data_IF_538668804181
#
_entry.id   IF_538668804181
#
_cell.length_a   1.000
_cell.length_b   1.000
_cell.length_c   1.000
_cell.angle_alpha   90.00
_cell.angle_beta   90.00
_cell.angle_gamma   90.00
#
_symmetry.space_group_name_H-M   'P 1'
#
loop_
_entity.id
_entity.type
_entity.pdbx_description
1 polymer ?
#
# COMPACT_ATOMS: atom_id res chain seq x y z
N UNK A 1 33.33 33.47 18.10
CA UNK A 1 32.30 33.64 16.89
C UNK A 1 32.41 32.71 15.74
N UNK A 2 31.62 31.69 16.01
CA UNK A 2 31.58 30.31 14.61
C UNK A 2 30.18 30.53 14.76
N UNK A 3 29.94 30.88 13.19
CA UNK A 3 28.76 30.76 12.17
C UNK A 3 28.63 29.48 11.95
N UNK A 4 27.87 28.70 12.69
CA UNK A 4 26.53 29.06 12.00
C UNK A 4 26.29 28.09 10.92
N UNK A 5 25.66 26.93 10.53
CA UNK A 5 24.76 26.75 9.10
C UNK A 5 24.13 25.26 9.79
N UNK A 6 23.37 25.31 10.43
CA UNK A 6 22.40 24.18 10.80
C UNK A 6 21.69 24.12 8.98
N UNK A 7 21.75 23.28 8.05
CA UNK A 7 21.54 23.64 7.08
C UNK A 7 19.69 23.33 7.15
N UNK A 8 18.98 23.80 7.42
CA UNK A 8 17.52 23.76 7.39
C UNK A 8 17.15 22.56 6.75
N UNK A 9 16.72 21.37 7.83
CA UNK A 9 14.74 20.66 7.57
C UNK A 9 13.90 21.53 6.76
N UNK A 10 13.94 22.95 7.04
CA UNK A 10 12.45 23.43 6.81
C UNK A 10 12.85 23.47 5.25
N UNK A 11 13.86 24.13 4.48
CA UNK A 11 14.18 24.07 3.09
C UNK A 11 13.63 22.92 2.47
N UNK A 12 14.03 21.52 3.21
CA UNK A 12 13.36 20.35 2.19
C UNK A 12 12.06 20.19 2.27
N UNK A 13 11.44 20.61 3.49
CA UNK A 13 9.88 20.17 3.50
C UNK A 13 9.10 21.49 2.45
N UNK A 14 9.74 22.41 2.66
CA UNK A 14 9.06 23.36 1.34
C UNK A 14 8.75 22.61 0.16
N UNK A 15 10.72 22.05 -0.12
CA UNK A 15 10.68 21.73 -1.54
C UNK A 15 9.74 20.64 -1.97
N UNK A 16 9.65 19.34 -0.85
CA UNK A 16 8.75 18.21 -0.56
C UNK A 16 7.22 18.79 -1.04
N UNK A 17 6.79 19.61 -0.60
CA UNK A 17 5.57 20.28 -0.67
C UNK A 17 5.06 20.60 -1.90
N UNK A 18 6.15 21.51 -2.82
CA UNK A 18 5.87 21.68 -3.54
C UNK A 18 6.13 20.87 -5.13
N UNK A 19 7.00 19.92 -4.69
CA UNK A 19 7.24 18.70 -5.62
C UNK A 19 5.77 17.57 -5.31
N UNK A 20 5.21 17.47 -4.25
CA UNK A 20 3.91 17.00 -4.15
C UNK A 20 2.80 17.38 -4.66
N UNK A 21 2.91 18.99 -4.92
CA UNK A 21 1.81 19.70 -5.38
C UNK A 21 2.03 19.53 -6.82
N UNK A 22 3.53 19.87 -7.43
CA UNK A 22 3.66 19.61 -9.07
C UNK A 22 2.93 18.01 -9.35
N UNK A 23 2.81 17.21 -8.70
CA UNK A 23 2.82 15.78 -9.18
C UNK A 23 0.93 15.43 -8.98
N UNK A 24 0.42 16.45 -7.96
CA UNK A 24 -1.05 16.35 -8.02
C UNK A 24 -2.01 16.81 -8.82
N UNK A 25 -0.85 18.35 -9.82
CA UNK A 25 -1.48 18.83 -10.93
C UNK A 25 -1.48 18.41 -12.21
N UNK A 26 -1.10 16.87 -11.95
CA UNK A 26 -1.13 15.34 -12.92
C UNK A 26 -2.24 14.94 -12.38
N UNK A 27 -2.93 15.11 -11.46
CA UNK A 27 -4.50 14.00 -10.89
C UNK A 27 -3.75 12.99 -9.79
N UNK A 28 -2.60 13.17 -9.38
CA UNK A 28 -2.75 12.32 -8.93
C UNK A 28 -2.20 12.20 -7.20
N UNK A 29 -2.50 11.36 -5.92
CA UNK A 29 -2.11 11.89 -4.77
C UNK A 29 -1.27 10.84 -4.14
N UNK A 30 0.19 11.07 -3.98
CA UNK A 30 1.15 10.11 -3.13
C UNK A 30 0.73 9.51 -2.27
N UNK A 31 -0.67 10.03 -1.43
CA UNK A 31 -1.21 9.02 -0.21
C UNK A 31 -1.62 8.21 -0.51
N UNK A 32 -2.22 7.87 -1.71
CA UNK A 32 -3.03 6.60 -2.22
C UNK A 32 -2.12 5.67 -2.06
N UNK A 33 -1.06 5.52 -2.89
CA UNK A 33 -0.03 4.36 -2.82
C UNK A 33 0.45 3.65 -1.50
N UNK A 34 0.55 4.88 -0.57
CA UNK A 34 1.38 4.55 0.54
C UNK A 34 0.09 3.93 1.72
N UNK A 35 -0.91 4.33 1.35
CA UNK A 35 -2.56 4.50 2.33
C UNK A 35 -2.75 2.58 1.49
N UNK A 36 -2.64 1.99 0.60
CA UNK A 36 -2.66 1.09 -0.20
C UNK A 36 -1.49 -0.04 0.11
N UNK A 37 -0.76 0.55 0.79
CA UNK A 37 0.71 -0.68 1.01
C UNK A 37 0.40 -0.65 2.37
N UNK A 38 0.27 0.21 3.17
CA UNK A 38 -0.56 0.07 4.93
C UNK A 38 -1.41 -0.84 4.74
N UNK A 39 -2.32 -0.83 4.33
CA UNK A 39 -3.51 -1.53 3.99
C UNK A 39 -3.23 -2.92 4.06
N UNK A 40 -2.59 -3.42 2.67
CA UNK A 40 -1.91 -4.79 2.55
C UNK A 40 -0.89 -4.97 3.61
N UNK A 41 -0.30 -4.46 3.92
CA UNK A 41 0.53 -4.74 5.38
C UNK A 41 0.33 -5.04 6.19
N UNK A 42 -0.91 -4.46 6.46
CA UNK A 42 -1.67 -4.72 8.13
C UNK A 42 -2.64 -6.13 7.97
N UNK A 43 -2.99 -6.29 6.37
CA UNK A 43 -3.51 -7.59 5.94
C UNK A 43 -2.57 -8.39 6.16
N UNK A 44 -1.13 -9.01 5.52
CA UNK A 44 -0.17 -9.52 5.54
C UNK A 44 -0.20 -10.14 6.93
N UNK A 45 -0.08 -9.04 7.63
CA UNK A 45 0.76 -9.77 9.17
C UNK A 45 -0.55 -10.02 9.59
N UNK A 46 -1.53 -9.99 9.36
CA UNK A 46 -2.99 -10.49 10.20
C UNK A 46 -2.97 -11.96 9.63
N UNK A 47 -2.79 -12.24 7.93
CA UNK A 47 -2.85 -13.08 7.45
C UNK A 47 -1.66 -14.56 7.93
N UNK A 48 -0.69 -13.93 8.33
CA UNK A 48 0.75 -15.00 8.63
C UNK A 48 0.10 -15.36 9.96
N UNK A 49 -0.29 -14.30 10.89
CA UNK A 49 -0.84 -14.85 12.55
C UNK A 49 -1.60 -15.78 12.41
N UNK A 50 -2.90 -15.82 11.32
CA UNK A 50 -3.97 -16.77 11.11
C UNK A 50 -3.08 -18.11 10.95
N UNK A 51 -2.36 -18.05 9.65
CA UNK A 51 -1.59 -19.15 9.25
C UNK A 51 -0.43 -20.15 9.84
N UNK A 52 -0.17 -19.23 10.86
CA UNK A 52 0.89 -19.95 11.70
C UNK A 52 0.07 -21.04 12.61
N UNK A 53 -1.11 -21.03 13.01
CA UNK A 53 -1.85 -21.30 13.67
C UNK A 53 -2.81 -22.32 13.06
N UNK A 54 -2.67 -23.33 12.75
CA UNK A 54 -3.09 -24.58 11.21
C UNK A 54 -4.06 -25.82 12.24
N UNK A 55 -5.01 -24.43 12.96
CA UNK A 55 -5.98 -25.51 13.68
C UNK A 55 -7.67 -25.08 12.74
N UNK A 56 -7.40 -25.10 12.06
CA UNK A 56 -8.84 -24.87 10.93
C UNK A 56 -9.13 -26.27 9.49
N UNK A 57 -10.38 -25.75 9.43
CA UNK A 57 -10.10 -26.93 8.19
C UNK A 57 -9.47 -26.60 7.24
N UNK A 58 -9.38 -27.56 6.28
CA UNK A 58 -8.37 -27.43 5.02
C UNK A 58 -8.81 -26.59 3.89
N UNK A 59 -10.09 -26.03 4.30
CA UNK A 59 -10.26 -25.21 2.93
C UNK A 59 -10.57 -23.51 3.46
N UNK A 60 -10.25 -23.59 5.07
CA UNK A 60 -10.13 -21.76 5.60
C UNK A 60 -8.61 -21.89 5.51
N UNK A 61 -7.54 -23.52 5.80
CA UNK A 61 -6.59 -23.00 5.58
C UNK A 61 -6.01 -22.84 3.88
N UNK A 62 -6.37 -23.49 2.74
CA UNK A 62 -6.27 -23.13 1.68
C UNK A 62 -6.88 -21.53 1.32
N UNK A 63 -7.65 -21.36 2.22
CA UNK A 63 -8.24 -19.35 1.54
C UNK A 63 -7.02 -18.83 2.54
N UNK A 64 -6.43 -18.82 3.61
CA UNK A 64 -5.32 -18.49 4.43
C UNK A 64 -4.28 -18.33 3.16
N UNK A 65 -3.77 -19.50 2.86
CA UNK A 65 -2.47 -19.42 1.58
C UNK A 65 -3.14 -18.48 0.81
N UNK A 66 -4.13 -18.51 -0.16
CA UNK A 66 -3.92 -17.84 -1.20
C UNK A 66 -4.12 -16.42 -1.18
N UNK A 67 -5.04 -15.96 -0.20
CA UNK A 67 -5.31 -14.82 0.40
C UNK A 67 -3.45 -14.31 0.70
N UNK A 68 -2.61 -15.49 0.95
CA UNK A 68 -1.37 -14.39 1.86
C UNK A 68 -0.19 -14.43 0.11
N UNK A 69 -0.61 -15.53 -0.44
CA UNK A 69 0.11 -15.12 -2.23
C UNK A 69 -0.42 -13.77 -2.94
N UNK A 70 -1.52 -13.50 -2.48
CA UNK A 70 -2.10 -12.58 -3.16
C UNK A 70 -1.90 -11.15 -2.47
N UNK A 71 -1.75 -11.26 -1.04
CA UNK A 71 -1.17 -10.16 -0.35
C UNK A 71 0.50 -9.43 -0.76
N UNK A 72 0.88 -10.88 -0.91
CA UNK A 72 2.81 -10.78 -1.53
C UNK A 72 2.28 -9.90 -2.77
N UNK A 73 1.89 -10.91 -3.52
CA UNK A 73 1.69 -9.92 -5.32
C UNK A 73 1.51 -7.99 -4.81
N UNK A 74 0.26 -7.97 -4.01
CA UNK A 74 -0.04 -6.76 -3.89
C UNK A 74 1.13 -5.93 -3.65
N UNK A 75 1.99 -6.04 -2.12
CA UNK A 75 2.83 -5.68 -1.75
C UNK A 75 3.94 -5.47 -2.92
N UNK A 76 4.49 -6.27 -3.28
CA UNK A 76 5.42 -6.52 -4.78
C UNK A 76 5.00 -5.04 -5.87
N UNK A 77 3.95 -5.12 -6.13
CA UNK A 77 3.21 -4.02 -7.18
C UNK A 77 2.98 -2.87 -6.50
N UNK A 78 2.89 -3.03 -5.63
CA UNK A 78 2.84 -1.07 -4.77
C UNK A 78 4.07 -0.74 -4.71
N UNK A 79 5.24 -1.75 -4.16
CA UNK A 79 6.84 -1.31 -4.48
C UNK A 79 6.94 -0.76 -5.57
N UNK A 80 6.66 -1.38 -6.50
CA UNK A 80 7.33 -0.94 -7.95
C UNK A 80 6.56 0.17 -8.44
N UNK A 81 5.23 0.94 -7.91
CA UNK A 81 4.34 1.67 -8.49
C UNK A 81 5.14 3.02 -7.42
N UNK A 82 5.47 2.45 -6.60
CA UNK A 82 6.45 3.67 -5.69
C UNK A 82 7.41 4.19 -5.78
N UNK A 83 8.23 2.95 -6.82
CA UNK A 83 9.62 3.67 -7.37
C UNK A 83 9.14 4.58 -8.69
N UNK A 84 8.79 3.68 -9.50
CA UNK A 84 7.76 4.73 -10.69
C UNK A 84 7.45 6.16 -10.29
N UNK A 85 7.12 6.20 -8.89
CA UNK A 85 6.42 7.70 -8.28
C UNK A 85 8.03 8.01 -8.04
N UNK A 86 8.76 7.60 -7.90
CA UNK A 86 9.80 8.40 -6.99
C UNK A 86 10.40 9.02 -8.36
N UNK A 87 10.95 8.04 -9.51
CA UNK A 87 11.61 8.47 -10.73
C UNK A 87 10.75 10.25 -10.77
N UNK A 88 9.29 10.09 -10.87
CA UNK A 88 8.03 11.54 -11.33
C UNK A 88 8.93 12.53 -10.40
N UNK A 89 8.65 12.10 -9.09
CA UNK A 89 9.28 12.98 -7.81
C UNK A 89 10.59 13.96 -8.35
N UNK A 90 11.58 13.08 -8.72
CA UNK A 90 12.84 13.07 -8.61
C UNK A 90 13.08 13.81 -9.97
N UNK A 91 12.20 13.69 -11.09
CA UNK A 91 12.04 14.59 -11.81
C UNK A 91 11.80 16.18 -11.82
N UNK A 92 10.69 15.79 -11.69
CA UNK A 92 10.06 17.25 -10.87
C UNK A 92 11.21 18.04 -9.79
N UNK A 93 11.60 17.81 -8.83
CA UNK A 93 12.55 17.52 -7.98
C UNK A 93 13.56 18.69 -8.52
N UNK A 94 14.35 18.37 -9.74
CA UNK A 94 15.49 18.79 -10.57
C UNK A 94 15.02 19.82 -11.15
N UNK A 95 13.93 19.95 -11.80
CA UNK A 95 13.37 20.79 -12.48
C UNK A 95 13.03 22.24 -11.61
N UNK A 96 12.55 21.71 -10.56
CA UNK A 96 12.22 23.02 -9.55
C UNK A 96 13.47 23.62 -8.51
N UNK A 97 14.29 22.75 -8.60
CA UNK A 97 15.85 23.24 -8.58
C UNK A 97 16.10 23.96 -9.19
N UNK A 98 16.12 23.47 -10.71
CA UNK A 98 16.81 24.64 -11.45
C UNK A 98 15.92 25.69 -11.74
N UNK A 99 15.16 26.27 -11.37
CA UNK A 99 13.92 26.92 -11.76
C UNK A 99 13.11 26.79 -12.90
N UNK A 100 13.08 25.81 -13.44
CA UNK A 100 12.16 25.24 -14.71
C UNK A 100 10.98 24.62 -14.63
N UNK A 101 10.12 24.41 -15.70
CA UNK A 101 9.07 23.58 -15.28
C UNK A 101 9.30 21.89 -15.66
N UNK A 102 8.87 20.87 -14.52
CA UNK A 102 9.32 19.56 -14.94
C UNK A 102 8.38 19.35 -16.43
N UNK A 103 9.56 18.52 -16.85
CA UNK A 103 9.20 17.94 -18.08
C UNK A 103 8.04 16.56 -17.74
N UNK A 104 7.36 16.26 -17.43
CA UNK A 104 6.83 14.69 -17.28
C UNK A 104 6.07 14.27 -18.79
N UNK A 105 6.37 13.17 -18.94
CA UNK A 105 5.84 12.77 -19.90
C UNK A 105 4.24 12.41 -19.88
N UNK A 106 3.28 13.11 -20.34
CA UNK A 106 1.83 13.02 -19.88
C UNK A 106 1.20 11.58 -19.93
N UNK A 107 1.82 10.88 -21.59
CA UNK A 107 1.30 9.40 -21.46
C UNK A 107 1.67 8.84 -20.53
N UNK A 108 2.92 8.44 -20.12
CA UNK A 108 3.15 7.90 -18.78
C UNK A 108 2.54 8.05 -17.25
N UNK A 109 2.13 9.51 -17.19
CA UNK A 109 1.89 9.53 -15.96
C UNK A 109 0.60 9.63 -15.94
N UNK A 110 -0.24 9.24 -17.15
CA UNK A 110 -1.71 8.50 -17.74
C UNK A 110 -1.74 7.45 -17.20
N UNK A 111 -0.71 6.10 -18.08
CA UNK A 111 -0.13 4.91 -17.72
C UNK A 111 -0.50 4.75 -16.44
N UNK A 112 0.82 5.77 -15.15
CA UNK A 112 1.03 5.28 -14.16
C UNK A 112 -0.35 5.53 -13.80
N UNK A 113 -1.20 6.30 -13.40
CA UNK A 113 -2.43 6.87 -12.52
C UNK A 113 -3.18 5.24 -12.93
N UNK A 114 -3.88 5.15 -14.29
CA UNK A 114 -4.98 3.55 -14.38
C UNK A 114 -4.21 2.69 -13.98
N UNK A 115 -2.66 2.74 -13.77
CA UNK A 115 -2.10 0.93 -12.93
C UNK A 115 -2.14 1.39 -11.00
N UNK A 116 -2.08 2.33 -10.87
CA UNK A 116 -2.56 2.41 -9.14
C UNK A 116 -4.27 2.86 -9.07
N UNK A 117 -4.82 2.84 -9.93
CA UNK A 117 -6.62 2.68 -9.80
C UNK A 117 -6.92 1.42 -9.67
N UNK A 118 -6.22 0.44 -10.55
CA UNK A 118 -6.29 -0.48 -10.50
C UNK A 118 -5.76 -1.70 -9.45
N UNK A 119 -4.95 -1.01 -9.04
CA UNK A 119 -4.22 -1.61 -7.66
C UNK A 119 -5.18 -0.94 -6.80
N UNK A 120 -5.56 0.03 -6.77
CA UNK A 120 -6.18 0.10 -5.67
C UNK A 120 -7.73 -0.77 -5.59
N UNK A 121 -8.06 -1.17 -6.46
CA UNK A 121 -9.60 -2.01 -6.84
C UNK A 121 -8.79 -3.17 -6.24
N UNK A 122 -7.80 -3.94 -6.52
CA UNK A 122 -7.37 -4.67 -6.42
C UNK A 122 -7.38 -4.94 -4.44
N UNK A 123 -6.38 -3.97 -4.07
CA UNK A 123 -6.18 -3.81 -2.43
C UNK A 123 -7.94 -4.19 -1.95
N UNK A 124 -9.14 -3.26 -2.62
CA UNK A 124 -10.33 -3.09 -1.76
C UNK A 124 -10.92 -4.63 -2.16
N UNK A 125 -10.59 -5.55 -3.28
CA UNK A 125 -10.84 -6.70 -3.04
C UNK A 125 -10.28 -7.61 -1.95
N UNK A 126 -8.86 -7.64 -1.96
CA UNK A 126 -8.99 -8.15 -0.96
C UNK A 126 -8.86 -8.04 0.09
N UNK A 127 -9.23 -6.69 0.68
CA UNK A 127 -10.21 -6.54 1.83
C UNK A 127 -11.20 -6.82 1.93
N UNK A 128 -12.40 -7.50 1.22
CA UNK A 128 -13.16 -7.97 1.41
C UNK A 128 -12.98 -9.44 1.48
N UNK A 129 -12.42 -10.39 0.78
CA UNK A 129 -11.61 -11.47 0.73
C UNK A 129 -11.47 -11.81 2.44
N UNK A 130 -10.59 -10.80 2.89
CA UNK A 130 -10.12 -11.00 3.92
C UNK A 130 -11.05 -10.61 5.08
N UNK A 131 -11.96 -10.07 5.03
CA UNK A 131 -13.45 -10.02 5.83
C UNK A 131 -14.30 -11.28 5.46
N UNK A 132 -14.57 -11.73 4.61
CA UNK A 132 -15.04 -13.04 4.06
C UNK A 132 -14.35 -14.54 5.24
N UNK A 133 -13.33 -14.59 5.14
CA UNK A 133 -12.39 -15.23 5.72
C UNK A 133 -12.45 -15.01 7.18
N UNK A 134 -12.42 -14.15 7.58
CA UNK A 134 -12.37 -13.54 9.25
C UNK A 134 -13.67 -14.26 9.89
N UNK A 135 -14.77 -14.20 8.88
CA UNK A 135 -16.05 -14.77 9.10
C UNK A 135 -16.45 -15.92 9.39
N UNK A 136 -15.49 -16.39 8.51
CA UNK A 136 -15.51 -18.02 8.18
C UNK A 136 -14.93 -18.62 9.72
N UNK A 137 -13.72 -17.97 9.42
CA UNK A 137 -13.50 -18.37 10.99
C UNK A 137 -13.90 -18.12 12.67
N UNK A 138 -14.55 -17.47 12.62
CA UNK A 138 -15.48 -17.17 13.98
C UNK A 138 -16.54 -18.13 13.68
N UNK A 139 -17.13 -18.87 12.54
CA UNK A 139 -18.35 -19.69 12.34
C UNK A 139 -17.84 -21.13 12.66
N UNK A 140 -16.25 -21.10 12.36
CA UNK A 140 -15.56 -22.52 13.07
C UNK A 140 -15.53 -22.65 14.54
N UNK A 141 -15.00 -21.21 14.81
CA UNK A 141 -14.37 -21.48 16.34
C UNK A 141 -16.12 -21.79 16.73
N UNK A 142 -16.83 -20.96 16.98
CA UNK A 142 -18.28 -21.04 17.11
C UNK A 142 -18.55 -22.63 17.35
N UNK A 143 -18.54 -22.91 16.68
CA UNK A 143 -19.15 -24.44 15.71
C UNK A 143 -18.35 -25.33 17.31
N UNK A 144 -17.18 -25.12 17.18
CA UNK A 144 -16.25 -25.74 18.21
C UNK A 144 -16.44 -25.80 19.36
N UNK A 145 -16.73 -24.60 20.38
CA UNK A 145 -17.26 -24.48 21.53
C UNK A 145 -17.87 -25.04 21.96
N UNK A 146 -19.61 -24.79 21.07
CA UNK A 146 -20.76 -26.15 21.51
C UNK A 146 -21.02 -27.13 21.25
N UNK A 147 -19.38 -28.10 20.49
CA UNK A 147 -19.29 -29.14 20.81
C UNK A 147 -18.04 -29.96 22.10
N UNK A 148 -17.98 -28.94 22.46
CA UNK A 148 -17.35 -29.40 24.35
C UNK A 148 -18.34 -28.44 25.62
N UNK A 149 -19.46 -28.13 25.07
CA UNK A 149 -20.23 -28.38 26.11
C UNK A 149 -21.08 -29.80 26.92
N UNK A 150 -20.56 -29.75 28.02
CA UNK A 150 -21.21 -31.48 28.84
C UNK A 150 -22.91 -31.22 28.92
N UNK A 151 -23.30 -32.31 28.28
CA UNK A 151 -24.80 -32.53 28.84
C UNK A 151 -24.90 -32.60 30.23
#
# INVERSE_FOLDING_TARGET
MSSDESVFPEKQGELDLRVSKELAQFGYSPATLRQCYHSVETLHDFIQFIGTHQYYSDTVNKSIFLLNLDADYAILSIEELMIREKDFADIAQVALMLKEKPKLDKAKVDDFKKQVDALEKQVLELLSRAKQLIEQIRRESKSREHFFEPK
#
